data_IF_661994916569
#
_entry.id   IF_661994916569
#
_cell.length_a   1.000
_cell.length_b   1.000
_cell.length_c   1.000
_cell.angle_alpha   90.00
_cell.angle_beta   90.00
_cell.angle_gamma   90.00
#
_symmetry.space_group_name_H-M   'P 1'
#
loop_
_entity.id
_entity.type
_entity.pdbx_description
1 polymer ?
#
# COMPACT_ATOMS: atom_id res chain seq x y z
N UNK A 1 -1.74 11.38 -11.12
CA UNK A 1 -1.91 10.99 -9.61
C UNK A 1 -2.86 9.79 -9.76
N UNK A 2 -2.66 9.39 -8.48
CA UNK A 2 -3.74 8.34 -7.90
C UNK A 2 -4.51 8.13 -6.78
N UNK A 3 -5.93 8.87 -6.71
CA UNK A 3 -6.43 8.34 -5.06
C UNK A 3 -7.44 7.41 -4.94
N UNK A 4 -7.36 6.87 -3.98
CA UNK A 4 -8.56 5.59 -3.58
C UNK A 4 -8.91 6.29 -2.16
N UNK A 5 -10.18 5.77 -2.31
CA UNK A 5 -10.44 5.30 -0.96
C UNK A 5 -11.19 3.83 -0.78
N UNK A 6 -11.64 3.32 0.13
CA UNK A 6 -12.04 1.82 0.73
C UNK A 6 -11.54 1.24 2.05
N UNK A 7 -11.63 0.13 1.82
CA UNK A 7 -11.69 -0.29 3.66
C UNK A 7 -10.18 -0.81 3.53
N UNK A 8 -9.69 -0.54 4.88
CA UNK A 8 -7.66 -0.98 5.13
C UNK A 8 -8.15 -1.81 6.19
N UNK A 9 -7.80 -3.10 5.86
CA UNK A 9 -8.11 -4.23 7.44
C UNK A 9 -6.44 -4.73 7.27
N UNK A 10 -6.09 -4.96 8.51
CA UNK A 10 -5.02 -5.43 9.03
C UNK A 10 -4.80 -7.30 8.36
N UNK A 11 -3.21 -7.44 8.20
CA UNK A 11 -3.68 -8.77 7.70
C UNK A 11 -2.57 -9.27 8.82
N UNK A 12 -2.54 -10.69 8.76
CA UNK A 12 -2.11 -12.01 10.05
C UNK A 12 -1.74 -12.76 8.98
N UNK A 13 -0.98 -13.53 10.35
CA UNK A 13 -0.49 -14.67 9.93
C UNK A 13 0.52 -14.80 8.26
N UNK A 14 -0.08 -15.92 7.43
CA UNK A 14 0.24 -16.20 6.20
C UNK A 14 0.62 -14.93 5.28
N UNK A 15 -1.14 -14.06 5.46
CA UNK A 15 -1.15 -12.85 4.03
C UNK A 15 0.25 -12.21 4.79
N UNK A 16 0.42 -10.97 5.95
CA UNK A 16 1.40 -10.85 6.19
C UNK A 16 2.85 -10.73 6.26
N UNK A 17 2.85 -12.08 5.90
CA UNK A 17 4.47 -12.65 6.16
C UNK A 17 4.85 -12.61 4.46
N UNK A 18 3.55 -12.79 3.81
CA UNK A 18 3.73 -12.81 2.12
C UNK A 18 4.09 -11.60 1.45
N UNK A 19 3.46 -10.65 1.96
CA UNK A 19 3.13 -8.63 1.71
C UNK A 19 4.75 -8.35 2.33
N UNK A 20 5.20 -8.43 3.71
CA UNK A 20 6.50 -8.65 4.48
C UNK A 20 7.55 -9.59 2.44
N UNK A 21 7.75 -10.23 2.54
CA UNK A 21 8.15 -10.49 1.26
C UNK A 21 8.71 -10.34 0.11
N UNK A 22 7.01 -10.02 -0.51
CA UNK A 22 6.90 -8.70 -1.58
C UNK A 22 7.73 -7.11 -1.98
N UNK A 23 7.43 -6.99 -0.14
CA UNK A 23 7.97 -5.52 -0.13
C UNK A 23 9.31 -5.05 -0.12
N UNK A 24 9.95 -6.63 0.90
CA UNK A 24 11.46 -6.76 0.74
C UNK A 24 11.97 -6.92 -0.74
N UNK A 25 11.62 -7.45 -1.65
CA UNK A 25 11.76 -7.36 -2.76
C UNK A 25 11.76 -6.34 -3.59
N UNK A 26 10.87 -5.50 -3.39
CA UNK A 26 11.02 -4.18 -3.76
C UNK A 26 11.55 -3.35 -3.72
N UNK A 27 11.99 -3.24 -2.23
CA UNK A 27 12.43 -2.63 -1.17
C UNK A 27 13.83 -3.14 -0.83
N UNK A 28 14.79 -3.07 -1.42
CA UNK A 28 16.18 -3.72 -0.91
C UNK A 28 16.77 -3.71 0.32
N UNK A 29 16.73 -2.18 0.60
CA UNK A 29 17.16 -1.67 2.31
C UNK A 29 16.53 -2.56 3.78
N UNK A 30 14.56 -3.33 3.13
CA UNK A 30 13.78 -4.16 3.76
C UNK A 30 13.78 -5.35 3.48
N UNK A 31 14.40 -5.76 2.45
CA UNK A 31 14.17 -7.02 1.95
C UNK A 31 15.93 -7.71 2.58
N UNK A 32 16.60 -6.92 2.99
CA UNK A 32 18.40 -7.26 3.67
C UNK A 32 17.64 -7.18 5.18
N UNK A 33 17.02 -7.35 5.98
CA UNK A 33 16.68 -7.03 7.23
C UNK A 33 17.88 -7.74 8.16
N UNK A 34 18.13 -8.65 7.75
CA UNK A 34 19.43 -8.99 8.63
C UNK A 34 20.69 -8.48 8.29
N UNK A 35 20.59 -7.84 7.22
CA UNK A 35 21.98 -7.09 7.08
C UNK A 35 21.39 -5.34 7.29
N UNK A 36 20.32 -5.04 7.88
CA UNK A 36 19.96 -3.48 8.48
C UNK A 36 20.95 -3.00 10.07
N UNK A 37 20.87 -1.85 9.95
CA UNK A 37 21.15 -1.64 11.45
C UNK A 37 19.51 -2.06 12.29
N UNK A 38 20.02 -2.10 13.23
CA UNK A 38 19.03 -2.75 14.13
C UNK A 38 18.04 -1.73 15.15
N UNK A 39 18.37 -0.29 14.34
CA UNK A 39 17.05 0.66 14.81
C UNK A 39 16.06 0.46 13.43
N UNK A 40 16.34 0.37 12.31
CA UNK A 40 15.51 -0.39 11.22
C UNK A 40 14.69 -1.13 11.31
N UNK A 41 15.64 -2.64 12.13
CA UNK A 41 14.79 -3.99 12.31
C UNK A 41 13.66 -3.37 13.48
N UNK A 42 14.06 -3.04 14.39
CA UNK A 42 13.41 -2.56 15.40
C UNK A 42 12.03 -1.71 15.22
N UNK A 43 12.11 -0.70 14.22
CA UNK A 43 10.72 -0.03 13.32
C UNK A 43 10.36 -0.94 12.80
N UNK A 44 10.83 -2.14 12.23
CA UNK A 44 10.18 -2.36 11.48
C UNK A 44 9.22 -3.78 12.22
N UNK A 45 9.61 -3.92 13.29
CA UNK A 45 9.17 -5.35 14.20
C UNK A 45 7.47 -4.48 14.96
N UNK A 46 7.40 -3.29 14.86
CA UNK A 46 6.60 -2.45 15.39
C UNK A 46 5.43 -2.08 14.17
N UNK A 47 5.98 -2.12 12.81
CA UNK A 47 4.90 -1.87 11.54
C UNK A 47 4.07 -2.72 11.67
N UNK A 48 2.51 -2.02 11.62
CA UNK A 48 1.24 -3.26 11.25
C UNK A 48 1.29 -3.44 9.38
N UNK A 49 1.06 -4.47 9.36
CA UNK A 49 0.46 -4.70 7.60
C UNK A 49 -1.07 -4.37 7.52
N UNK A 50 -1.24 -4.19 6.48
CA UNK A 50 -2.61 -3.48 5.92
C UNK A 50 -2.89 -4.17 4.25
N UNK A 51 -3.85 -4.41 4.21
CA UNK A 51 -4.47 -4.53 3.00
C UNK A 51 -5.63 -3.65 2.57
N UNK A 52 -5.67 -2.91 1.81
CA UNK A 52 -6.55 -1.54 1.35
C UNK A 52 -7.50 -2.40 0.40
N UNK A 53 -9.08 -2.58 0.38
CA UNK A 53 -9.57 -2.79 -0.37
C UNK A 53 -10.72 -1.66 -1.12
N UNK A 54 -10.09 -0.89 -2.62
CA UNK A 54 -10.71 0.43 -2.44
C UNK A 54 -11.84 -0.04 -3.24
N UNK A 55 -13.30 0.70 -2.81
CA UNK A 55 -14.74 1.58 -3.73
C UNK A 55 -14.69 2.73 -3.80
N UNK A 56 -13.21 3.60 -3.99
CA UNK A 56 -13.59 4.42 -5.27
C UNK A 56 -12.02 4.43 -5.42
N UNK A 57 -12.04 4.85 -6.64
CA UNK A 57 -10.64 5.06 -7.47
C UNK A 57 -10.88 6.28 -8.16
N UNK A 58 -9.46 6.98 -8.06
CA UNK A 58 -9.06 8.28 -9.05
C UNK A 58 -8.32 8.44 -9.66
N UNK A 59 -8.60 8.14 -10.69
CA UNK A 59 -6.96 8.95 -11.72
C UNK A 59 -7.16 10.51 -11.71
N UNK A 60 -6.15 11.25 -11.32
CA UNK A 60 -6.25 12.73 -11.72
C UNK A 60 -4.84 12.59 -12.60
N UNK A 61 -5.64 13.65 -13.75
CA UNK A 61 -4.76 14.22 -14.87
C UNK A 61 -4.87 15.55 -15.13
N UNK A 62 -3.64 16.10 -14.43
CA UNK A 62 -3.30 17.50 -14.60
C UNK A 62 -2.61 18.33 -15.99
N UNK A 63 -2.70 17.37 -16.93
CA UNK A 63 -2.33 17.42 -18.02
C UNK A 63 -3.69 17.79 -19.04
N UNK A 64 -5.04 17.29 -18.68
CA UNK A 64 -6.43 17.84 -19.55
C UNK A 64 -6.45 19.30 -18.62
N UNK A 65 -6.50 19.04 -17.93
CA UNK A 65 -6.65 20.95 -16.80
C UNK A 65 -6.46 20.28 -15.16
N UNK A 66 -6.27 21.85 -14.51
CA UNK A 66 -5.99 21.16 -12.94
C UNK A 66 -6.97 20.77 -12.36
N UNK A 67 -6.47 19.33 -11.72
CA UNK A 67 -7.29 18.81 -10.64
C UNK A 67 -8.82 17.74 -11.61
N UNK A 68 -8.19 18.05 -12.95
CA UNK A 68 -9.41 16.77 -13.14
C UNK A 68 -8.63 15.81 -12.87
N UNK A 69 -10.16 15.02 -12.62
CA UNK A 69 -9.89 13.74 -11.50
C UNK A 69 -11.34 12.53 -12.63
N UNK A 70 -10.30 11.45 -13.05
CA UNK A 70 -11.25 10.68 -13.43
C UNK A 70 -11.62 9.18 -12.68
N UNK A 71 -13.26 8.50 -12.41
CA UNK A 71 -13.19 7.74 -11.63
C UNK A 71 -13.04 6.50 -12.61
N UNK A 72 -12.08 5.29 -12.11
CA UNK A 72 -11.86 3.78 -12.50
C UNK A 72 -12.52 2.92 -12.15
N UNK A 73 -12.86 2.88 -11.02
CA UNK A 73 -13.53 1.75 -10.29
C UNK A 73 -15.18 2.65 -10.10
N UNK A 74 -15.94 1.27 -10.99
CA UNK A 74 -17.55 1.92 -10.45
C UNK A 74 -17.74 2.07 -8.95
N UNK A 75 -18.93 2.78 -8.66
CA UNK A 75 -19.27 2.38 -6.77
C UNK A 75 -19.64 1.42 -7.45
N UNK A 76 -19.73 0.49 -5.75
CA UNK A 76 -20.57 -0.41 -5.44
C UNK A 76 -22.27 -0.08 -5.67
N UNK A 77 -22.98 -1.30 -6.13
CA UNK A 77 -24.39 -0.61 -6.30
C UNK A 77 -25.07 -0.42 -4.50
N UNK A 78 -25.34 0.27 -4.58
CA UNK A 78 -26.06 0.97 -3.09
C UNK A 78 -27.33 0.00 -2.83
#
# INVERSE_FOLDING_TARGET
GVQLEGVARPLAGAEAAHARELYGAKFPIVGKLAQAPAAIVEAFAKIGWYRVVPDRLYFVDNSVRFGHRDQVIAAPPG
#
